data_IF_359081533235
#
_entry.id   IF_359081533235
#
_cell.length_a   1.000
_cell.length_b   1.000
_cell.length_c   1.000
_cell.angle_alpha   90.00
_cell.angle_beta   90.00
_cell.angle_gamma   90.00
#
_symmetry.space_group_name_H-M   'P 1'
#
loop_
_entity.id
_entity.type
_entity.pdbx_description
1 polymer ?
#
# COMPACT_ATOMS: atom_id res chain seq x y z
N UNK A 1 -11.79 -59.97 23.31
CA UNK A 1 -12.35 -58.00 23.26
C UNK A 1 -13.07 -58.73 22.10
N UNK A 2 -14.56 -57.75 22.08
CA UNK A 2 -15.57 -58.06 21.05
C UNK A 2 -15.63 -57.10 20.07
N UNK A 3 -15.71 -57.64 19.10
CA UNK A 3 -15.55 -56.57 17.26
C UNK A 3 -16.93 -55.87 17.33
N UNK A 4 -17.56 -56.30 18.01
CA UNK A 4 -19.23 -55.64 17.86
C UNK A 4 -19.34 -53.88 18.87
N UNK A 5 -18.46 -54.02 19.25
CA UNK A 5 -18.32 -52.48 20.54
C UNK A 5 -17.66 -51.30 19.77
N UNK A 6 -17.34 -51.59 18.51
CA UNK A 6 -17.27 -50.44 17.59
C UNK A 6 -18.13 -50.01 16.28
N UNK A 7 -19.62 -50.05 16.63
CA UNK A 7 -20.16 -49.51 15.41
C UNK A 7 -20.24 -48.49 15.29
N UNK A 8 -19.59 -47.72 14.21
CA UNK A 8 -19.26 -46.41 14.23
C UNK A 8 -20.78 -46.41 13.06
N UNK A 9 -21.75 -45.19 13.80
CA UNK A 9 -22.75 -44.95 13.41
C UNK A 9 -22.86 -43.78 12.27
N UNK A 10 -22.52 -44.17 10.57
CA UNK A 10 -22.67 -43.60 9.53
C UNK A 10 -23.59 -42.33 9.60
N UNK A 11 -24.21 -42.58 9.92
CA UNK A 11 -25.79 -41.38 9.66
C UNK A 11 -25.52 -40.58 10.92
N UNK A 12 -25.17 -41.08 12.30
CA UNK A 12 -25.28 -39.85 13.25
C UNK A 12 -23.74 -38.91 12.76
N UNK A 13 -22.79 -39.50 12.29
CA UNK A 13 -21.54 -39.17 11.93
C UNK A 13 -21.51 -37.87 10.45
N UNK A 14 -21.97 -38.37 9.69
CA UNK A 14 -23.22 -37.36 8.76
C UNK A 14 -24.24 -36.20 9.09
N UNK A 15 -25.25 -36.51 9.96
CA UNK A 15 -25.71 -35.28 10.68
C UNK A 15 -24.88 -34.70 10.93
N UNK A 16 -23.59 -35.31 12.09
CA UNK A 16 -23.06 -34.21 12.76
C UNK A 16 -22.51 -32.88 11.80
N UNK A 17 -21.46 -33.91 10.82
CA UNK A 17 -20.87 -32.74 9.62
C UNK A 17 -21.73 -31.97 9.33
N UNK A 18 -22.95 -32.33 8.92
CA UNK A 18 -23.63 -31.04 8.26
C UNK A 18 -24.04 -30.07 8.82
N UNK A 19 -24.58 -30.58 10.29
CA UNK A 19 -24.70 -29.35 11.75
C UNK A 19 -23.41 -28.40 11.72
N UNK A 20 -22.63 -28.85 11.92
CA UNK A 20 -20.99 -28.40 11.61
C UNK A 20 -21.24 -27.55 10.18
N UNK A 21 -20.94 -27.82 9.36
CA UNK A 21 -20.95 -27.37 8.07
C UNK A 21 -22.01 -26.42 7.89
N UNK A 22 -23.49 -26.62 8.31
CA UNK A 22 -24.54 -25.30 8.44
C UNK A 22 -23.97 -24.25 9.32
N UNK A 23 -23.24 -24.56 10.65
CA UNK A 23 -22.97 -23.48 11.41
C UNK A 23 -21.88 -23.04 11.25
N UNK A 24 -21.46 -23.73 10.62
CA UNK A 24 -19.59 -22.66 9.89
C UNK A 24 -20.42 -21.64 8.79
N UNK A 25 -21.24 -22.07 7.60
CA UNK A 25 -21.79 -21.31 7.01
C UNK A 25 -22.38 -20.62 7.66
N UNK A 26 -23.13 -20.14 8.37
CA UNK A 26 -24.35 -19.19 8.96
C UNK A 26 -23.47 -18.34 9.81
N UNK A 27 -22.27 -18.61 10.63
CA UNK A 27 -21.07 -17.62 11.06
C UNK A 27 -20.72 -17.00 9.95
N UNK A 28 -20.41 -17.47 8.74
CA UNK A 28 -19.90 -16.75 7.82
C UNK A 28 -20.48 -15.33 7.42
N UNK A 29 -22.37 -15.82 7.06
CA UNK A 29 -23.06 -15.31 6.75
C UNK A 29 -22.93 -13.92 7.37
N UNK A 30 -23.29 -14.27 8.77
CA UNK A 30 -23.52 -13.05 9.80
C UNK A 30 -22.28 -12.16 10.00
N UNK A 31 -21.20 -13.31 9.81
CA UNK A 31 -19.86 -11.95 9.92
C UNK A 31 -19.96 -11.12 8.79
N UNK A 32 -20.49 -11.52 7.61
CA UNK A 32 -20.14 -10.89 6.26
C UNK A 32 -21.60 -9.67 6.47
N UNK A 33 -22.86 -9.92 7.12
CA UNK A 33 -23.64 -8.49 7.10
C UNK A 33 -23.32 -7.51 8.16
N UNK A 34 -22.66 -8.02 9.09
CA UNK A 34 -21.87 -7.56 10.40
C UNK A 34 -21.21 -6.52 9.90
N UNK A 35 -20.05 -7.02 8.68
CA UNK A 35 -18.82 -6.45 8.24
C UNK A 35 -19.70 -5.37 7.09
N UNK A 36 -21.05 -5.29 6.63
CA UNK A 36 -21.89 -4.79 5.58
C UNK A 36 -22.54 -3.64 6.73
N UNK A 37 -23.29 -4.20 7.70
CA UNK A 37 -23.98 -2.84 8.99
C UNK A 37 -22.25 -2.00 9.42
N UNK A 38 -21.23 -2.81 9.95
CA UNK A 38 -20.22 -1.41 10.37
C UNK A 38 -19.73 -0.73 9.60
N UNK A 39 -19.65 -1.64 8.06
CA UNK A 39 -18.72 -0.45 7.32
C UNK A 39 -20.58 0.12 6.11
N UNK A 40 -21.18 0.91 7.34
CA UNK A 40 -22.12 2.12 6.87
C UNK A 40 -20.79 2.88 5.61
N UNK A 41 -21.53 3.15 4.76
CA UNK A 41 -20.22 4.35 3.83
C UNK A 41 -19.54 5.35 4.64
N UNK A 42 -18.74 5.56 5.27
CA UNK A 42 -18.29 6.68 5.59
C UNK A 42 -17.61 7.50 3.86
N UNK A 43 -18.25 7.82 3.57
CA UNK A 43 -17.67 8.75 2.58
C UNK A 43 -16.91 9.97 3.19
N UNK A 44 -15.11 9.36 3.28
CA UNK A 44 -14.24 10.28 3.12
C UNK A 44 -14.01 11.44 2.12
N UNK A 45 -14.37 12.85 2.23
CA UNK A 45 -14.40 13.58 1.58
C UNK A 45 -13.11 13.49 0.74
N UNK A 46 -12.83 13.51 -0.60
CA UNK A 46 -11.38 13.03 -1.34
C UNK A 46 -11.22 14.26 -1.64
N UNK A 47 -10.14 14.86 -0.87
CA UNK A 47 -8.92 15.87 -1.00
C UNK A 47 -8.35 15.69 -2.60
N UNK A 48 -8.76 16.29 -3.15
CA UNK A 48 -7.43 16.83 -4.56
C UNK A 48 -6.01 17.30 -3.98
N UNK A 49 -5.17 16.21 -4.12
CA UNK A 49 -4.04 16.70 -3.25
C UNK A 49 -2.82 17.18 -5.06
N UNK A 50 -2.90 16.58 -6.00
CA UNK A 50 -2.87 17.56 -7.76
C UNK A 50 -1.32 16.92 -7.51
N UNK A 51 -0.89 15.47 -7.56
CA UNK A 51 0.30 14.53 -7.27
C UNK A 51 1.15 15.55 -8.56
N UNK A 52 0.49 15.40 -9.80
CA UNK A 52 1.06 15.92 -10.72
C UNK A 52 1.96 17.29 -10.64
N UNK A 53 0.86 18.11 -10.36
CA UNK A 53 1.90 19.61 -9.80
C UNK A 53 2.99 19.42 -8.83
N UNK A 54 2.37 19.07 -7.75
CA UNK A 54 3.48 18.42 -6.67
C UNK A 54 4.83 17.91 -7.51
N UNK A 55 4.80 17.31 -8.58
CA UNK A 55 6.06 16.42 -9.17
C UNK A 55 6.93 17.77 -10.05
N UNK A 56 5.87 18.30 -10.79
CA UNK A 56 6.73 19.30 -11.60
C UNK A 56 7.19 20.41 -10.69
N UNK A 57 6.38 20.90 -9.68
CA UNK A 57 7.72 21.96 -9.00
C UNK A 57 8.61 21.20 -8.17
N UNK A 58 8.50 20.06 -7.78
CA UNK A 58 9.57 19.03 -7.14
C UNK A 58 10.86 19.24 -8.33
N UNK A 59 10.59 19.19 -9.72
CA UNK A 59 11.01 19.13 -10.44
C UNK A 59 12.18 20.61 -10.78
N UNK A 60 11.36 21.33 -10.85
CA UNK A 60 11.33 22.82 -11.45
C UNK A 60 12.28 23.31 -10.03
N UNK A 61 11.75 22.77 -9.21
CA UNK A 61 12.63 23.41 -7.66
C UNK A 61 14.66 22.58 -7.97
N UNK A 62 14.45 21.69 -8.41
CA UNK A 62 15.87 21.02 -8.47
C UNK A 62 16.65 20.28 -9.49
N UNK A 63 15.81 20.41 -10.65
CA UNK A 63 16.33 18.98 -11.36
C UNK A 63 16.09 19.55 -12.51
N UNK A 64 15.57 21.12 -13.13
CA UNK A 64 15.40 22.08 -14.34
C UNK A 64 16.45 22.17 -14.61
N UNK A 65 17.27 22.51 -16.11
CA UNK A 65 18.54 23.27 -16.31
C UNK A 65 18.91 24.71 -15.22
N UNK A 66 17.56 25.56 -15.02
CA UNK A 66 17.70 26.60 -13.98
C UNK A 66 16.83 26.18 -13.18
N UNK A 67 17.76 25.44 -12.14
CA UNK A 67 16.78 25.14 -10.74
C UNK A 67 16.64 26.53 -9.69
N UNK A 68 15.48 26.33 -8.91
CA UNK A 68 15.44 27.36 -7.92
C UNK A 68 16.81 26.93 -7.34
N UNK A 69 16.71 26.64 -7.01
CA UNK A 69 17.75 25.51 -5.49
C UNK A 69 19.21 25.28 -6.09
N UNK A 70 20.14 25.75 -6.02
CA UNK A 70 21.61 25.27 -6.03
C UNK A 70 21.90 24.06 -5.58
N UNK A 71 23.26 23.58 -6.45
CA UNK A 71 23.62 21.81 -6.08
C UNK A 71 23.88 21.94 -4.68
N UNK A 72 24.19 23.14 -3.87
CA UNK A 72 24.84 23.28 -2.25
C UNK A 72 24.01 22.95 -1.65
N UNK A 73 22.56 23.80 -1.88
CA UNK A 73 20.80 23.74 -1.38
C UNK A 73 20.45 22.21 -1.52
N UNK A 74 21.11 21.64 -2.47
CA UNK A 74 20.51 20.27 -2.65
C UNK A 74 20.94 19.24 -1.82
N UNK A 75 22.43 19.52 -1.95
CA UNK A 75 23.58 18.67 -0.86
C UNK A 75 23.23 18.71 0.47
N UNK A 76 22.84 19.93 1.35
CA UNK A 76 22.61 19.97 2.30
C UNK A 76 21.07 19.80 3.15
N UNK A 77 20.08 19.02 1.83
CA UNK A 77 19.00 18.65 2.18
C UNK A 77 18.79 17.54 1.91
N UNK A 78 19.61 16.74 0.93
CA UNK A 78 19.50 15.43 1.16
C UNK A 78 21.08 14.56 1.37
N UNK A 79 21.72 15.79 1.92
CA UNK A 79 23.07 14.54 2.28
C UNK A 79 23.77 14.00 0.89
N UNK A 80 22.95 14.41 -0.35
CA UNK A 80 24.10 13.72 -0.97
C UNK A 80 23.92 14.26 -2.22
N UNK A 81 24.62 14.39 -4.00
CA UNK A 81 24.33 14.72 -4.89
C UNK A 81 23.43 14.22 -5.96
N UNK A 82 22.76 15.11 -6.86
CA UNK A 82 21.70 15.13 -7.68
C UNK A 82 22.08 13.65 -8.35
N UNK A 83 22.88 13.68 -8.42
CA UNK A 83 23.30 12.26 -9.56
C UNK A 83 23.12 11.34 -8.85
N UNK A 84 23.54 10.97 -7.90
CA UNK A 84 23.54 9.64 -7.28
C UNK A 84 21.88 9.36 -6.58
N UNK A 85 21.50 10.76 -6.14
CA UNK A 85 19.71 10.79 -5.79
C UNK A 85 18.84 10.16 -7.43
N UNK A 86 19.29 10.76 -8.41
CA UNK A 86 18.59 10.09 -9.31
C UNK A 86 19.17 8.56 -9.44
N UNK A 87 20.51 7.99 -9.44
CA UNK A 87 20.48 6.77 -9.70
C UNK A 87 19.49 5.72 -8.70
N UNK A 88 19.57 6.32 -7.22
CA UNK A 88 18.89 5.93 -6.31
C UNK A 88 17.31 5.89 -6.60
N UNK A 89 16.64 6.74 -7.25
CA UNK A 89 15.46 6.57 -7.74
C UNK A 89 15.04 5.71 -9.03
N UNK A 90 16.12 5.56 -9.81
CA UNK A 90 15.89 4.67 -11.01
C UNK A 90 16.09 3.07 -10.79
N UNK A 91 16.93 2.84 -9.80
CA UNK A 91 17.33 1.86 -9.26
C UNK A 91 15.97 1.02 -8.43
N UNK A 92 15.62 1.99 -7.71
CA UNK A 92 14.40 1.62 -7.28
C UNK A 92 13.02 1.55 -7.67
N UNK A 93 12.70 2.45 -8.86
CA UNK A 93 12.24 2.30 -9.64
C UNK A 93 11.83 1.10 -10.48
N UNK A 94 12.97 0.50 -10.68
CA UNK A 94 13.40 -0.77 -11.22
C UNK A 94 13.32 -2.20 -10.65
N UNK A 95 13.17 -2.02 -9.36
CA UNK A 95 13.22 -3.31 -8.09
C UNK A 95 11.89 -2.95 -7.61
N UNK A 96 11.11 -2.36 -6.93
CA UNK A 96 10.82 -2.12 -6.29
C UNK A 96 9.20 -1.25 -7.00
N UNK A 97 7.90 -2.77 -7.20
CA UNK A 97 6.54 -1.65 -7.79
C UNK A 97 6.13 -0.60 -6.82
N UNK A 98 6.41 -0.47 -5.28
CA UNK A 98 6.42 0.97 -4.54
C UNK A 98 6.39 1.93 -5.16
N UNK A 99 7.89 2.07 -5.53
CA UNK A 99 8.86 2.91 -6.19
C UNK A 99 8.38 3.65 -7.69
N UNK A 100 7.55 2.52 -8.47
CA UNK A 100 6.97 2.83 -9.68
C UNK A 100 5.59 3.86 -9.42
N UNK A 101 5.48 4.45 -10.61
CA UNK A 101 4.23 5.79 -10.59
C UNK A 101 3.03 5.02 -11.26
N UNK A 102 2.15 5.08 -10.50
CA UNK A 102 1.15 4.04 -11.34
C UNK A 102 -0.39 5.12 -11.40
N UNK A 103 -0.96 4.58 -12.33
CA UNK A 103 -2.44 5.53 -12.88
C UNK A 103 -3.49 5.20 -12.39
N UNK A 104 -4.22 5.59 -11.72
CA UNK A 104 -5.26 4.74 -11.32
C UNK A 104 -6.63 4.46 -11.85
N UNK A 105 -7.85 4.00 -11.35
CA UNK A 105 -8.58 3.46 -12.07
C UNK A 105 -9.75 4.91 -12.80
N UNK A 106 -8.86 6.09 -12.44
CA UNK A 106 -9.54 7.26 -13.23
C UNK A 106 -8.73 8.06 -14.15
N UNK A 107 -7.83 7.33 -14.24
CA UNK A 107 -6.51 7.37 -15.28
C UNK A 107 -5.98 9.05 -14.67
N UNK A 108 -5.88 9.17 -13.17
CA UNK A 108 -4.69 10.19 -12.53
C UNK A 108 -3.69 9.12 -12.13
N UNK A 109 -2.63 10.09 -12.55
CA UNK A 109 -1.13 9.84 -12.00
C UNK A 109 -0.94 9.81 -10.48
N UNK A 110 -0.57 8.57 -9.82
CA UNK A 110 -0.38 8.65 -8.89
C UNK A 110 0.91 9.18 -8.05
N UNK A 111 1.40 9.48 -6.97
CA UNK A 111 2.57 9.99 -6.66
C UNK A 111 4.22 9.00 -7.03
N UNK A 112 4.94 10.36 -7.80
CA UNK A 112 5.86 10.02 -8.57
C UNK A 112 6.90 9.23 -7.63
N UNK A 113 8.04 8.20 -8.59
CA UNK A 113 9.09 7.63 -7.31
C UNK A 113 9.81 8.93 -7.12
N UNK A 114 10.60 9.85 -7.84
CA UNK A 114 10.87 11.15 -7.48
C UNK A 114 10.55 11.82 -6.08
N UNK A 115 9.30 12.04 -5.87
CA UNK A 115 8.50 12.28 -5.01
C UNK A 115 8.65 11.50 -3.45
N UNK A 116 8.46 9.90 -3.86
CA UNK A 116 8.67 9.15 -2.74
C UNK A 116 9.83 9.31 -2.58
N UNK A 117 11.06 9.26 -3.25
CA UNK A 117 12.30 9.02 -2.52
C UNK A 117 12.80 10.07 -2.03
N UNK A 118 12.04 11.50 -2.74
CA UNK A 118 12.55 12.86 -1.68
C UNK A 118 12.06 13.08 -0.15
N UNK A 119 10.94 12.19 -0.28
CA UNK A 119 10.27 12.35 1.21
C UNK A 119 11.61 11.01 1.95
N UNK A 120 11.09 10.04 1.71
CA UNK A 120 12.15 9.04 2.31
C UNK A 120 13.65 9.51 2.80
N UNK A 121 14.31 10.34 1.29
CA UNK A 121 15.92 10.40 1.48
C UNK A 121 15.72 11.78 2.64
N UNK A 122 14.77 12.58 2.79
CA UNK A 122 14.75 13.80 3.77
C UNK A 122 14.84 13.40 4.90
N UNK A 123 13.72 11.76 5.35
CA UNK A 123 14.16 11.65 6.63
C UNK A 123 14.92 10.49 7.19
N UNK A 124 15.79 10.43 5.98
CA UNK A 124 17.20 9.93 6.28
C UNK A 124 18.04 10.68 6.44
N UNK A 125 18.32 12.02 6.05
CA UNK A 125 19.28 12.99 5.74
C UNK A 125 19.18 13.60 6.85
N UNK A 126 18.16 13.94 7.69
CA UNK A 126 17.80 14.69 8.72
C UNK A 126 18.29 14.04 10.13
N UNK A 127 19.34 14.26 11.21
CA UNK A 127 19.76 13.63 11.94
C UNK A 127 18.82 14.38 12.97
N UNK A 128 17.67 13.52 13.52
CA UNK A 128 17.09 13.66 14.33
C UNK A 128 15.55 12.87 14.66
N UNK A 129 15.94 11.29 15.01
CA UNK A 129 14.42 10.45 15.47
C UNK A 129 15.21 10.22 17.09
#
# INVERSE_FOLDING_TARGET
>A
MDPSKFHFDIAAYKQRREIDDAYILNRFRERRQQILEDNAPRTRKHLNRDHAAANQRLTYDYFADEPTYDDAMFRRRYQMQKHVFLQIVGDLSSSDNYFTQRVDATNKEGISPLAKCTTAMRMLALKGF
#
